data_IF_829562889554
#
_entry.id   IF_829562889554
#
_cell.length_a   1.000
_cell.length_b   1.000
_cell.length_c   1.000
_cell.angle_alpha   90.00
_cell.angle_beta   90.00
_cell.angle_gamma   90.00
#
_symmetry.space_group_name_H-M   'P 1'
#
loop_
_entity.id
_entity.type
_entity.pdbx_description
1 polymer ?
#
# COMPACT_ATOMS: atom_id res chain seq x y z
N UNK A 1 -6.56 -10.95 14.70
CA UNK A 1 -6.82 -9.96 14.08
C UNK A 1 -5.25 -9.11 14.39
N UNK A 2 -4.64 -8.85 13.48
CA UNK A 2 -3.13 -8.14 13.64
C UNK A 2 -3.74 -6.86 13.49
N UNK A 3 -2.60 -6.04 14.05
CA UNK A 3 -2.24 -4.59 14.48
C UNK A 3 -2.65 -3.83 13.00
N UNK A 4 -1.91 -4.78 11.47
CA UNK A 4 -1.81 -4.06 10.13
C UNK A 4 -3.12 -3.96 9.70
N UNK A 5 -4.21 -5.59 9.60
CA UNK A 5 -5.54 -5.81 9.47
C UNK A 5 -6.39 -4.23 10.39
N UNK A 6 -6.16 -4.03 11.28
CA UNK A 6 -6.78 -3.37 12.47
C UNK A 6 -6.63 -1.62 11.67
N UNK A 7 -5.43 -1.65 11.46
CA UNK A 7 -5.22 -0.15 11.08
C UNK A 7 -5.90 -0.15 9.51
N UNK A 8 -5.81 -0.87 8.91
CA UNK A 8 -6.12 -0.76 7.43
C UNK A 8 -7.81 -0.53 7.80
N UNK A 9 -8.50 -1.29 8.50
CA UNK A 9 -10.02 -0.92 8.23
C UNK A 9 -10.44 0.26 8.65
N UNK A 10 -9.99 0.74 9.32
CA UNK A 10 -9.95 2.20 9.53
C UNK A 10 -9.38 3.43 8.70
N UNK A 11 -8.28 2.67 8.74
CA UNK A 11 -7.85 4.02 6.94
C UNK A 11 -8.43 3.99 5.80
N UNK A 12 -9.02 2.63 5.52
CA UNK A 12 -9.71 2.68 3.91
C UNK A 12 -11.12 2.91 4.01
N UNK A 13 -11.48 3.49 3.30
CA UNK A 13 -12.78 4.32 3.13
C UNK A 13 -13.93 3.51 2.76
N UNK A 14 -13.52 2.40 2.48
CA UNK A 14 -14.55 1.17 2.15
C UNK A 14 -15.16 0.47 3.54
N UNK A 15 -13.96 0.13 3.92
CA UNK A 15 -14.05 -0.59 5.73
C UNK A 15 -14.03 0.06 6.51
N UNK A 16 -14.12 0.96 6.98
CA UNK A 16 -14.19 1.98 8.23
C UNK A 16 -15.77 2.41 8.42
N UNK A 17 -16.81 2.31 7.78
CA UNK A 17 -17.77 1.58 8.33
C UNK A 17 -18.72 0.42 8.63
N UNK A 18 -17.91 -0.55 8.39
CA UNK A 18 -18.30 -2.05 8.66
C UNK A 18 -19.50 -2.49 9.95
N UNK A 19 -19.81 -2.93 9.96
CA UNK A 19 -20.37 -3.39 11.10
C UNK A 19 -20.09 -4.75 11.32
N UNK A 20 -19.26 -4.56 12.48
CA UNK A 20 -18.91 -5.95 12.94
C UNK A 20 -17.51 -5.43 14.07
N UNK A 21 -16.97 -4.29 13.99
CA UNK A 21 -15.53 -3.60 15.06
C UNK A 21 -16.91 -3.48 16.66
N UNK A 22 -16.20 -4.25 17.56
CA UNK A 22 -16.53 -3.95 19.12
C UNK A 22 -16.01 -2.49 19.22
N UNK A 23 -16.72 -2.19 19.95
CA UNK A 23 -16.23 -0.44 20.49
C UNK A 23 -14.77 -0.45 20.90
N UNK A 24 -14.73 -1.39 21.96
CA UNK A 24 -13.45 -1.63 22.34
C UNK A 24 -12.14 -2.10 21.39
N UNK A 25 -12.29 -2.83 20.06
CA UNK A 25 -11.49 -3.16 19.43
C UNK A 25 -11.29 -1.46 18.28
N UNK A 26 -12.20 -0.97 18.44
CA UNK A 26 -12.26 0.48 17.57
C UNK A 26 -11.12 1.63 18.12
N UNK A 27 -11.74 1.36 19.43
CA UNK A 27 -10.63 2.80 20.42
C UNK A 27 -8.94 1.99 20.35
N UNK A 28 -8.77 0.98 20.47
CA UNK A 28 -7.36 0.31 19.86
C UNK A 28 -7.31 0.40 18.50
N UNK A 29 -8.07 0.56 18.04
CA UNK A 29 -7.66 0.45 16.54
C UNK A 29 -7.01 2.31 16.28
N UNK A 30 -7.85 2.69 16.96
CA UNK A 30 -7.87 4.46 16.71
C UNK A 30 -6.76 4.72 17.07
N UNK A 31 -5.88 4.18 18.25
CA UNK A 31 -4.88 4.75 18.75
C UNK A 31 -3.55 3.58 17.87
N UNK A 32 -3.55 2.55 17.19
CA UNK A 32 -2.84 2.07 16.65
C UNK A 32 -2.52 2.92 15.08
N UNK A 33 -3.52 3.47 14.64
CA UNK A 33 -3.61 4.47 13.23
C UNK A 33 -3.01 5.77 13.92
N UNK A 34 -3.33 6.16 15.02
CA UNK A 34 -2.71 7.50 15.16
C UNK A 34 -1.23 7.76 15.57
N UNK A 35 -0.81 6.47 15.84
CA UNK A 35 0.79 6.31 16.21
C UNK A 35 1.06 5.72 14.77
N UNK A 36 0.74 5.35 14.36
CA UNK A 36 1.61 4.98 12.77
C UNK A 36 0.88 6.19 11.77
N UNK A 37 -0.19 7.09 12.01
CA UNK A 37 0.31 8.87 11.68
C UNK A 37 0.99 9.35 12.32
N UNK A 38 1.11 9.37 13.45
CA UNK A 38 2.61 10.02 13.49
C UNK A 38 3.85 10.14 13.49
N UNK A 39 4.22 8.71 13.20
CA UNK A 39 5.35 7.92 12.17
C UNK A 39 5.46 7.87 10.72
N UNK A 40 4.42 7.79 10.48
CA UNK A 40 4.23 8.69 8.71
C UNK A 40 5.06 9.58 8.79
N UNK A 41 3.35 10.88 9.56
CA UNK A 41 4.48 12.12 9.35
C UNK A 41 5.62 12.65 10.14
N UNK A 42 6.53 11.96 10.56
CA UNK A 42 7.93 12.16 11.01
C UNK A 42 8.44 11.95 9.93
N UNK A 43 8.46 11.11 9.03
CA UNK A 43 9.27 10.65 7.74
C UNK A 43 9.05 11.51 6.49
N UNK A 44 7.74 12.00 6.03
CA UNK A 44 6.93 12.46 5.78
C UNK A 44 7.73 14.16 5.36
N UNK A 45 7.74 14.46 6.59
CA UNK A 45 8.20 15.90 6.80
C UNK A 45 9.84 15.99 6.57
N UNK A 46 10.68 14.68 7.40
CA UNK A 46 11.82 14.65 7.24
C UNK A 46 12.17 14.76 5.53
N UNK A 47 11.59 13.49 4.83
CA UNK A 47 11.69 13.89 3.17
C UNK A 47 11.41 14.80 2.53
N UNK A 48 10.34 15.67 2.69
CA UNK A 48 10.39 16.96 2.02
C UNK A 48 11.45 17.86 2.75
N UNK A 49 12.26 18.06 4.31
CA UNK A 49 13.33 18.96 4.61
C UNK A 49 14.35 18.48 3.42
N UNK A 50 14.67 16.94 3.26
CA UNK A 50 15.72 16.88 2.86
C UNK A 50 15.75 16.91 0.92
N UNK A 51 14.37 16.75 0.40
CA UNK A 51 14.39 17.37 -0.62
C UNK A 51 14.43 18.71 -1.34
N UNK A 52 14.27 19.35 0.01
CA UNK A 52 14.27 21.00 -0.48
C UNK A 52 15.87 20.99 -0.03
N UNK A 53 16.94 20.35 0.81
CA UNK A 53 18.01 20.85 1.12
C UNK A 53 18.86 19.92 -0.12
N UNK A 54 18.66 18.76 -0.99
CA UNK A 54 19.08 18.78 -2.11
C UNK A 54 18.67 19.73 -3.44
N UNK A 55 17.58 20.39 -3.98
CA UNK A 55 16.93 21.07 -4.45
C UNK A 55 17.84 22.43 -4.59
N UNK A 56 18.23 22.83 -2.80
CA UNK A 56 18.67 23.94 -2.53
C UNK A 56 20.07 24.01 -3.10
N UNK A 57 20.83 22.37 -2.97
CA UNK A 57 21.94 22.26 -3.00
C UNK A 57 22.50 22.01 -4.30
N UNK A 58 21.77 21.74 -5.66
CA UNK A 58 21.84 21.73 -7.02
C UNK A 58 21.84 22.96 -7.50
N UNK A 59 20.98 23.86 -6.72
CA UNK A 59 20.45 25.33 -7.32
C UNK A 59 22.10 26.13 -7.42
N UNK A 60 23.09 25.99 -6.20
CA UNK A 60 23.49 26.27 -5.93
C UNK A 60 24.87 25.87 -6.52
N UNK A 61 25.33 24.51 -6.86
CA UNK A 61 25.73 24.12 -7.76
C UNK A 61 25.40 24.60 -9.38
N UNK A 62 24.45 24.82 -9.89
CA UNK A 62 24.12 25.37 -11.16
C UNK A 62 24.86 26.92 -11.54
N UNK A 63 24.24 27.69 -10.03
CA UNK A 63 24.95 29.19 -9.67
C UNK A 63 26.63 29.05 -9.82
N UNK A 64 27.16 28.63 -9.43
CA UNK A 64 28.50 28.51 -9.13
C UNK A 64 29.31 28.10 -10.34
N UNK A 65 28.37 27.36 -11.75
CA UNK A 65 29.16 27.14 -12.63
C UNK A 65 28.40 27.97 -14.12
N UNK A 66 27.62 28.98 -13.62
CA UNK A 66 26.88 29.79 -14.81
C UNK A 66 27.82 30.94 -14.78
N UNK A 67 28.71 31.16 -13.44
CA UNK A 67 29.71 31.84 -13.57
C UNK A 67 31.00 31.70 -14.82
N UNK A 68 30.90 30.92 -15.89
CA UNK A 68 31.80 30.41 -16.87
C UNK A 68 31.10 29.63 -18.26
N UNK A 69 30.30 29.84 -18.21
CA UNK A 69 29.80 29.52 -19.33
C UNK A 69 28.38 29.71 -19.78
N UNK A 70 28.38 31.38 -21.05
CA UNK A 70 26.73 31.44 -21.19
C UNK A 70 27.02 30.59 -22.87
N UNK A 71 25.94 29.79 -23.09
CA UNK A 71 25.51 29.47 -24.15
C UNK A 71 24.58 28.14 -24.21
N UNK A 72 23.18 27.97 -24.64
CA UNK A 72 22.59 27.13 -25.83
C UNK A 72 22.75 25.94 -24.86
N UNK A 73 21.34 25.02 -24.48
CA UNK A 73 20.27 25.30 -25.03
C UNK A 73 19.12 24.88 -24.66
N UNK A 74 18.00 25.03 -24.65
CA UNK A 74 16.49 24.79 -24.26
C UNK A 74 16.27 22.85 -25.32
N UNK A 75 16.19 22.38 -24.04
CA UNK A 75 15.28 21.23 -24.18
C UNK A 75 14.31 20.58 -23.33
N UNK A 76 13.22 20.22 -23.31
CA UNK A 76 12.13 19.41 -22.67
C UNK A 76 12.23 18.28 -22.23
N UNK A 77 11.93 18.54 -20.83
CA UNK A 77 11.87 16.64 -19.98
C UNK A 77 10.62 17.01 -18.96
N UNK A 78 9.62 16.00 -19.89
CA UNK A 78 8.52 15.58 -19.31
C UNK A 78 8.99 15.07 -17.34
N UNK A 79 8.30 15.81 -16.64
CA UNK A 79 8.14 15.38 -14.76
C UNK A 79 7.26 13.86 -15.17
N UNK A 80 7.99 12.90 -15.08
CA UNK A 80 7.45 10.94 -14.62
C UNK A 80 7.89 11.59 -13.33
N UNK A 81 6.86 11.40 -12.38
CA UNK A 81 6.53 10.56 -11.00
C UNK A 81 7.44 9.57 -11.13
N UNK A 82 8.58 8.89 -10.73
CA UNK A 82 9.04 8.12 -10.54
C UNK A 82 9.30 7.94 -9.52
N UNK A 83 8.46 6.78 -8.73
CA UNK A 83 8.28 6.32 -6.90
C UNK A 83 9.70 5.79 -7.20
N UNK A 84 10.46 6.15 -6.65
CA UNK A 84 11.62 5.42 -6.11
C UNK A 84 11.74 4.24 -5.21
N UNK A 85 11.43 3.00 -5.45
CA UNK A 85 10.77 2.13 -4.63
C UNK A 85 12.11 1.46 -3.23
N UNK A 86 12.52 2.74 -2.54
CA UNK A 86 13.40 2.51 -1.46
C UNK A 86 12.46 2.42 -0.05
N UNK A 87 11.94 1.11 -0.17
CA UNK A 87 11.18 0.61 0.91
C UNK A 87 12.52 0.16 1.77
N UNK A 88 12.42 -0.08 3.17
CA UNK A 88 12.73 -0.67 4.36
C UNK A 88 13.83 -1.55 4.34
N UNK A 89 15.02 -1.10 4.56
CA UNK A 89 15.37 -1.22 5.24
C UNK A 89 15.44 -1.41 7.07
N UNK A 90 15.34 -2.32 7.75
CA UNK A 90 14.99 -2.54 9.02
C UNK A 90 16.28 -2.39 10.30
N UNK A 91 17.24 -1.16 9.69
CA UNK A 91 18.46 -0.79 10.43
C UNK A 91 17.89 0.70 11.74
N UNK A 92 17.46 -0.33 12.68
CA UNK A 92 17.79 0.70 14.00
C UNK A 92 19.09 1.20 13.89
N UNK A 93 18.97 2.11 13.60
CA UNK A 93 20.68 2.93 14.09
C UNK A 93 20.14 4.35 14.86
N UNK A 94 20.37 4.37 16.07
CA UNK A 94 20.08 5.61 16.65
C UNK A 94 20.84 6.74 16.95
N UNK A 95 20.47 8.10 16.72
CA UNK A 95 20.87 8.97 16.84
C UNK A 95 20.28 10.10 17.81
N UNK A 96 20.46 10.08 18.59
CA UNK A 96 20.34 10.82 20.12
C UNK A 96 21.05 12.37 19.93
N UNK A 97 19.81 13.26 19.24
CA UNK A 97 19.92 14.85 20.04
C UNK A 97 18.88 15.95 19.35
N UNK A 98 17.71 15.47 19.66
CA UNK A 98 16.76 16.47 19.80
C UNK A 98 15.25 16.36 20.14
N UNK A 99 15.44 15.76 21.80
CA UNK A 99 14.40 15.91 22.47
C UNK A 99 13.23 16.66 23.02
N UNK A 100 13.35 17.84 22.89
CA UNK A 100 12.50 18.87 23.08
C UNK A 100 11.83 19.38 21.52
N UNK A 101 12.49 19.40 20.85
CA UNK A 101 11.94 19.16 19.33
C UNK A 101 11.13 18.17 18.76
N UNK A 102 11.33 16.91 18.93
CA UNK A 102 11.05 15.82 18.23
C UNK A 102 9.41 15.39 19.21
N UNK A 103 9.31 15.86 20.20
CA UNK A 103 8.30 15.70 21.47
C UNK A 103 7.05 16.98 21.11
N UNK A 104 7.79 18.02 20.75
CA UNK A 104 6.80 19.44 20.01
C UNK A 104 5.92 18.74 18.92
N UNK A 105 7.07 18.37 17.85
CA UNK A 105 6.28 17.65 16.51
C UNK A 105 5.52 16.33 17.01
N UNK A 106 5.69 15.55 17.48
CA UNK A 106 4.85 14.52 18.07
C UNK A 106 3.93 14.66 18.54
N UNK A 107 3.66 15.75 19.75
CA UNK A 107 2.26 16.03 19.93
C UNK A 107 1.71 16.85 19.01
N UNK A 108 2.06 17.57 17.60
CA UNK A 108 0.97 18.41 16.88
C UNK A 108 0.89 17.11 16.08
N UNK A 109 1.47 16.73 15.59
CA UNK A 109 0.94 15.55 14.53
C UNK A 109 -0.31 14.53 15.35
N UNK A 110 -0.26 14.40 16.74
CA UNK A 110 -0.98 13.54 17.21
C UNK A 110 -2.63 14.65 17.16
N UNK A 111 -2.21 15.62 17.60
CA UNK A 111 -3.30 16.70 17.54
C UNK A 111 -4.28 16.92 16.17
N UNK A 112 -3.00 16.93 15.36
CA UNK A 112 -3.55 16.92 14.21
C UNK A 112 -3.97 15.68 13.60
N UNK A 113 -3.61 14.74 13.83
CA UNK A 113 -4.64 13.23 13.53
C UNK A 113 -5.92 13.22 14.16
N UNK A 114 -6.24 13.95 15.43
CA UNK A 114 -7.40 13.66 15.85
C UNK A 114 -8.25 14.55 15.28
N UNK A 115 -8.11 16.30 14.35
CA UNK A 115 -8.77 16.87 13.83
C UNK A 115 -9.07 15.84 12.53
N UNK A 116 -7.83 15.65 11.26
CA UNK A 116 -8.31 15.40 10.25
C UNK A 116 -8.91 13.61 10.50
N UNK A 117 -8.98 13.35 11.34
CA UNK A 117 -9.66 11.67 11.53
C UNK A 117 -11.15 11.66 11.86
N UNK A 118 -11.28 12.64 12.31
CA UNK A 118 -13.13 12.97 12.65
C UNK A 118 -13.55 13.70 11.04
N UNK A 119 -12.64 14.31 9.96
CA UNK A 119 -13.31 14.71 9.09
C UNK A 119 -13.40 13.64 8.17
N UNK A 120 -12.53 12.57 8.17
CA UNK A 120 -11.84 11.44 7.63
C UNK A 120 -13.40 10.64 7.81
N UNK A 121 -14.04 10.34 8.78
CA UNK A 121 -14.64 9.16 9.68
C UNK A 121 -15.91 10.13 9.01
N UNK A 122 -16.31 11.14 8.61
CA UNK A 122 -17.29 11.75 8.16
C UNK A 122 -17.70 12.18 6.44
N UNK A 123 -16.46 11.39 6.09
CA UNK A 123 -16.40 12.04 4.52
C UNK A 123 -17.59 10.51 4.01
N UNK A 124 -17.87 11.25 3.46
CA UNK A 124 -18.75 10.53 2.20
C UNK A 124 -18.21 10.42 0.71
N UNK A 125 -18.30 9.03 0.15
CA UNK A 125 -18.02 9.10 -0.59
C UNK A 125 -18.82 8.66 -1.79
N UNK A 126 -19.30 9.15 -3.17
CA UNK A 126 -20.06 9.14 -4.18
C UNK A 126 -19.94 8.27 -5.09
N UNK A 127 -19.95 6.87 -4.93
CA UNK A 127 -19.16 6.01 -5.15
C UNK A 127 -19.26 5.79 -7.04
N UNK A 128 -20.54 6.09 -7.36
CA UNK A 128 -21.23 5.63 -8.49
C UNK A 128 -20.30 7.31 -9.43
N UNK A 129 -19.98 8.33 -8.77
CA UNK A 129 -19.85 9.67 -9.55
C UNK A 129 -18.16 9.21 -9.45
N UNK A 130 -17.48 8.64 -8.66
CA UNK A 130 -16.22 8.84 -9.11
C UNK A 130 -15.57 7.37 -9.46
N UNK A 131 -16.92 6.37 -9.94
CA UNK A 131 -16.21 5.57 -11.03
C UNK A 131 -17.45 4.95 -11.66
N UNK A 132 -17.58 6.03 -12.78
CA UNK A 132 -18.17 5.76 -13.80
C UNK A 132 -18.42 4.34 -14.56
N UNK A 133 -16.84 4.14 -14.54
CA UNK A 133 -16.62 2.49 -15.34
C UNK A 133 -16.96 1.45 -14.69
N UNK A 134 -17.50 1.58 -12.86
CA UNK A 134 -18.00 0.30 -12.38
C UNK A 134 -19.55 -0.15 -12.49
N UNK A 135 -19.87 -1.29 -12.56
CA UNK A 135 -20.92 -1.84 -11.96
C UNK A 135 -21.43 -1.60 -11.16
N UNK A 136 -22.42 -0.45 -10.71
CA UNK A 136 -22.72 -0.63 -9.09
C UNK A 136 -24.34 -1.08 -9.26
N UNK A 137 -24.99 -2.00 -7.93
CA UNK A 137 -26.38 -2.05 -8.23
C UNK A 137 -26.84 -1.13 -8.39
N UNK A 138 -28.52 -1.33 -8.70
CA UNK A 138 -29.54 0.13 -8.72
C UNK A 138 -30.02 0.72 -7.36
N UNK A 139 -29.48 -0.28 -6.18
CA UNK A 139 -29.72 -0.24 -4.69
C UNK A 139 -28.97 -0.26 -3.99
N UNK A 140 -28.14 1.55 -3.70
CA UNK A 140 -26.83 1.92 -2.97
C UNK A 140 -27.21 1.80 -2.15
N UNK A 141 -28.45 1.74 -1.29
CA UNK A 141 -28.30 1.35 0.11
C UNK A 141 -27.88 -0.12 0.50
N UNK A 142 -27.44 -1.11 -0.35
CA UNK A 142 -27.76 -2.24 -0.02
C UNK A 142 -26.01 -2.79 -1.00
N UNK A 143 -24.93 -1.89 -0.97
CA UNK A 143 -23.86 -2.06 -1.64
C UNK A 143 -23.02 -3.48 -0.72
N UNK A 144 -23.07 -4.24 -1.56
CA UNK A 144 -21.81 -4.95 -0.75
C UNK A 144 -20.74 -4.89 -0.95
N UNK A 145 -19.66 -4.65 0.36
CA UNK A 145 -18.63 -5.08 0.28
C UNK A 145 -17.72 -5.21 -0.51
N UNK A 146 -17.42 -6.92 -0.16
CA UNK A 146 -16.54 -7.69 -1.00
C UNK A 146 -17.19 -7.59 -2.50
N UNK A 147 -18.29 -7.56 -3.19
CA UNK A 147 -18.32 -7.88 -4.44
C UNK A 147 -18.66 -6.43 -5.24
N UNK A 148 -18.88 -5.55 -4.58
CA UNK A 148 -19.25 -4.37 -5.21
C UNK A 148 -17.46 -3.03 -4.18
N UNK A 149 -17.41 -3.10 -3.76
CA UNK A 149 -16.19 -2.08 -3.22
C UNK A 149 -14.65 -2.07 -3.20
N UNK A 150 -14.46 -3.85 -2.98
CA UNK A 150 -12.75 -4.10 -3.18
C UNK A 150 -12.30 -4.34 -4.38
N UNK A 151 -13.06 -4.03 -5.11
CA UNK A 151 -12.91 -4.43 -7.01
C UNK A 151 -12.60 -2.67 -7.28
N UNK A 152 -13.07 -1.67 -7.03
CA UNK A 152 -12.91 -0.61 -6.78
C UNK A 152 -11.30 0.00 -6.83
N UNK A 153 -10.62 0.54 -8.10
CA UNK A 153 -9.29 1.00 -7.61
C UNK A 153 -9.75 2.51 -6.81
N UNK A 154 -9.45 2.30 -5.43
CA UNK A 154 -9.16 3.11 -4.47
C UNK A 154 -8.22 4.18 -4.85
N UNK A 155 -6.67 4.12 -5.45
CA UNK A 155 -5.96 5.07 -5.66
C UNK A 155 -6.38 6.12 -6.55
N UNK A 156 -7.14 5.89 -7.58
CA UNK A 156 -7.71 7.09 -8.04
C UNK A 156 -8.53 8.27 -7.19
N UNK A 157 -9.25 7.44 -6.06
CA UNK A 157 -10.12 8.25 -5.20
C UNK A 157 -9.08 9.16 -3.91
N UNK A 158 -7.91 7.99 -3.56
CA UNK A 158 -7.00 9.07 -3.12
C UNK A 158 -6.20 10.03 -3.44
N UNK A 159 -5.86 9.55 -4.45
CA UNK A 159 -4.75 10.90 -5.31
C UNK A 159 -5.95 12.10 -5.78
N UNK A 160 -7.05 11.89 -5.88
CA UNK A 160 -7.65 13.26 -6.26
C UNK A 160 -7.79 13.68 -4.72
N UNK A 161 -8.27 13.05 -3.79
CA UNK A 161 -8.59 13.59 -2.02
C UNK A 161 -7.19 14.58 -2.34
N UNK A 162 -6.02 13.92 -2.34
CA UNK A 162 -4.38 14.59 -2.11
C UNK A 162 -4.79 15.93 -2.84
N UNK A 163 -5.10 15.73 -4.53
CA UNK A 163 -4.84 16.87 -5.24
C UNK A 163 -6.38 18.29 -4.66
N UNK A 164 -7.47 17.58 -4.11
CA UNK A 164 -8.36 18.54 -3.40
C UNK A 164 -8.07 19.21 -2.24
N UNK A 165 -6.76 18.73 -1.69
CA UNK A 165 -6.27 19.39 -0.11
C UNK A 165 -4.88 19.54 -0.19
N UNK A 166 -3.84 20.60 -0.60
CA UNK A 166 -2.98 20.63 -1.05
C UNK A 166 -2.08 20.86 0.22
N UNK A 167 -2.86 21.98 0.96
CA UNK A 167 -2.62 21.85 2.44
C UNK A 167 -3.04 21.18 3.48
N UNK A 168 -3.19 19.85 3.01
CA UNK A 168 -3.37 18.97 4.63
C UNK A 168 -4.27 19.35 4.96
N UNK A 169 -5.22 20.17 4.90
CA UNK A 169 -6.18 20.55 6.23
C UNK A 169 -7.03 19.71 6.62
N UNK A 170 -7.47 19.11 5.61
CA UNK A 170 -8.99 18.53 6.19
C UNK A 170 -8.47 16.84 6.45
N UNK A 171 -7.61 16.30 5.54
CA UNK A 171 -7.59 14.80 5.42
C UNK A 171 -6.44 14.64 6.04
N UNK A 172 -5.14 15.21 5.99
CA UNK A 172 -3.98 15.05 6.66
C UNK A 172 -2.82 14.38 5.69
N UNK A 173 -2.52 13.36 6.28
CA UNK A 173 -1.59 12.43 5.58
C UNK A 173 -2.59 11.06 5.68
N UNK A 174 -3.59 11.07 5.75
CA UNK A 174 -4.36 9.90 5.55
C UNK A 174 -4.72 8.97 4.22
N UNK A 175 -4.87 9.98 3.26
CA UNK A 175 -5.06 9.65 1.85
C UNK A 175 -3.75 9.41 1.47
N UNK A 176 -2.70 9.75 1.64
CA UNK A 176 -1.29 9.24 1.20
C UNK A 176 -1.14 7.83 1.98
N UNK A 177 -1.13 8.14 3.65
CA UNK A 177 -0.93 6.48 4.13
C UNK A 177 -1.55 5.38 3.44
N UNK A 178 -3.48 5.95 3.41
CA UNK A 178 -4.02 4.44 2.64
C UNK A 178 -3.74 4.36 1.02
N UNK A 179 -2.23 4.76 0.55
CA UNK A 179 -1.59 4.80 -0.72
C UNK A 179 -0.59 4.05 -0.72
N UNK A 180 0.56 4.55 0.17
CA UNK A 180 1.82 3.68 0.74
C UNK A 180 1.85 3.07 2.45
N UNK A 181 1.16 3.29 3.04
CA UNK A 181 1.60 2.41 4.23
C UNK A 181 0.96 1.04 4.60
N UNK A 182 1.60 0.22 5.40
CA UNK A 182 1.28 -0.54 5.75
C UNK A 182 -0.03 -1.34 6.34
N UNK A 183 -0.86 -0.32 6.50
CA UNK A 183 -2.26 0.00 6.78
C UNK A 183 -2.78 -0.10 4.92
N UNK A 184 -2.42 0.06 4.02
CA UNK A 184 -3.21 -0.18 2.88
C UNK A 184 -3.40 -1.47 2.22
N UNK A 185 -5.13 -1.58 2.12
CA UNK A 185 -5.37 -2.68 1.29
C UNK A 185 -5.44 -2.93 -0.40
N UNK A 186 -4.71 -4.20 -0.38
CA UNK A 186 -4.25 -4.46 -1.87
C UNK A 186 -3.15 -4.52 -2.56
N UNK A 187 -2.31 -3.96 -2.18
CA UNK A 187 -0.93 -3.66 -2.61
C UNK A 187 -0.20 -4.37 -2.50
N UNK A 188 -0.27 -4.92 -1.07
CA UNK A 188 0.82 -5.67 -0.57
C UNK A 188 0.64 -7.21 -0.80
N UNK A 189 -0.62 -7.60 -1.51
CA UNK A 189 -0.62 -9.35 -1.86
C UNK A 189 0.07 -9.35 -3.34
N UNK A 190 0.25 -8.43 -4.16
CA UNK A 190 0.92 -9.01 -4.69
C UNK A 190 2.30 -8.68 -4.84
N UNK A 191 3.08 -8.35 -3.95
CA UNK A 191 4.96 -8.34 -3.65
C UNK A 191 5.10 -9.55 -3.26
N UNK A 192 4.07 -9.66 -1.83
CA UNK A 192 3.88 -11.02 -1.41
C UNK A 192 3.81 -12.42 -2.19
N UNK A 193 3.12 -12.05 -2.95
CA UNK A 193 3.09 -13.39 -3.91
C UNK A 193 4.17 -13.70 -5.19
N UNK A 194 4.82 -12.31 -5.59
CA UNK A 194 5.81 -12.47 -6.51
C UNK A 194 6.86 -12.78 -5.89
N UNK A 195 7.44 -12.93 -4.18
CA UNK A 195 8.22 -13.40 -3.90
C UNK A 195 7.82 -14.54 -3.00
N UNK A 196 6.56 -14.85 -2.96
CA UNK A 196 6.71 -16.06 -2.87
C UNK A 196 6.68 -17.62 -3.97
N UNK A 197 6.00 -16.75 -5.06
CA UNK A 197 6.48 -17.47 -6.41
C UNK A 197 7.92 -17.64 -6.67
N UNK A 198 8.82 -16.53 -6.81
CA UNK A 198 10.31 -16.94 -6.91
C UNK A 198 10.94 -17.38 -6.01
N UNK A 199 10.41 -17.32 -4.60
CA UNK A 199 11.29 -18.62 -3.59
C UNK A 199 10.68 -19.80 -4.29
N UNK A 200 9.31 -20.07 -4.39
CA UNK A 200 8.69 -21.44 -4.51
C UNK A 200 10.05 -22.06 -6.29
N UNK A 201 9.94 -21.05 -6.94
CA UNK A 201 10.78 -20.91 -8.40
C UNK A 201 11.99 -21.40 -8.22
N UNK A 202 12.79 -21.04 -7.13
CA UNK A 202 14.22 -21.15 -6.39
C UNK A 202 14.50 -22.80 -5.85
N UNK A 203 13.45 -23.39 -5.56
CA UNK A 203 13.24 -24.44 -5.04
C UNK A 203 12.61 -25.48 -5.21
N UNK A 204 12.31 -25.08 -6.61
CA UNK A 204 12.08 -26.22 -7.95
C UNK A 204 13.19 -26.34 -8.97
N UNK A 205 13.63 -25.40 -9.13
CA UNK A 205 15.31 -24.99 -10.11
C UNK A 205 16.37 -25.41 -9.83
N UNK A 206 16.66 -27.33 -9.64
CA UNK A 206 17.56 -27.64 -9.01
C UNK A 206 18.47 -27.91 -10.03
N UNK A 207 19.46 -28.15 -10.28
CA UNK A 207 20.13 -28.95 -10.97
C UNK A 207 20.05 -29.67 -12.10
N UNK A 208 19.25 -30.69 -11.76
CA UNK A 208 18.51 -32.13 -12.59
C UNK A 208 17.13 -31.51 -13.01
N UNK A 209 16.91 -30.26 -12.70
CA UNK A 209 15.31 -29.63 -13.07
C UNK A 209 16.00 -28.05 -14.55
N UNK A 210 16.67 -28.41 -14.28
CA UNK A 210 17.15 -26.94 -15.55
C UNK A 210 16.48 -27.17 -16.97
N UNK A 211 16.65 -28.63 -17.03
CA UNK A 211 15.94 -29.40 -18.32
C UNK A 211 14.73 -28.90 -18.45
N UNK A 212 13.71 -28.56 -17.35
CA UNK A 212 12.19 -28.21 -17.52
C UNK A 212 12.13 -27.19 -18.79
N UNK A 213 11.17 -26.86 -19.40
CA UNK A 213 10.46 -25.81 -20.29
C UNK A 213 10.07 -24.76 -19.08
N UNK A 214 9.99 -24.14 -19.57
CA UNK A 214 9.19 -22.70 -19.00
C UNK A 214 7.64 -23.29 -18.58
N UNK A 215 7.17 -23.57 -19.29
CA UNK A 215 5.55 -23.88 -18.79
C UNK A 215 5.64 -25.01 -18.07
N UNK A 216 6.92 -26.15 -17.88
CA UNK A 216 6.69 -27.03 -17.19
C UNK A 216 6.83 -26.26 -15.66
N UNK A 217 7.99 -25.46 -15.64
CA UNK A 217 8.24 -24.65 -14.57
C UNK A 217 7.48 -24.40 -13.78
N UNK A 218 6.37 -23.18 -14.93
CA UNK A 218 4.96 -22.52 -14.09
C UNK A 218 4.18 -23.17 -13.34
N UNK A 219 4.26 -24.27 -13.98
CA UNK A 219 2.84 -25.67 -13.50
C UNK A 219 3.63 -26.12 -12.07
N UNK A 220 4.95 -26.40 -12.27
CA UNK A 220 5.23 -27.02 -10.76
C UNK A 220 5.88 -26.03 -9.72
N UNK A 221 5.76 -25.01 -9.94
CA UNK A 221 5.59 -23.62 -8.97
C UNK A 221 4.26 -23.75 -8.46
N UNK A 222 3.24 -23.44 -9.83
CA UNK A 222 2.08 -23.18 -8.84
C UNK A 222 1.47 -24.30 -8.27
N UNK A 223 2.20 -25.74 -8.58
CA UNK A 223 1.73 -26.64 -7.54
C UNK A 223 2.18 -27.02 -5.96
N UNK A 224 3.13 -26.28 -6.36
CA UNK A 224 4.07 -26.16 -4.84
C UNK A 224 3.71 -24.94 -3.69
N UNK A 225 3.61 -23.77 -4.77
CA UNK A 225 2.58 -22.87 -3.79
C UNK A 225 1.15 -23.34 -3.15
N UNK A 226 0.59 -24.19 -3.64
CA UNK A 226 -0.81 -24.86 -3.75
C UNK A 226 -0.39 -26.11 -3.02
N UNK A 227 0.74 -26.60 -2.39
CA UNK A 227 0.48 -28.17 -1.80
C UNK A 227 0.15 -27.97 -0.23
N UNK A 228 0.12 -26.86 0.26
CA UNK A 228 -0.61 -26.94 1.62
C UNK A 228 -1.97 -27.33 1.31
N UNK A 229 -2.53 -26.46 0.86
CA UNK A 229 -4.00 -26.66 0.53
C UNK A 229 -4.41 -27.63 -0.34
N UNK A 230 -3.73 -28.19 -1.20
CA UNK A 230 -4.20 -29.70 -1.35
C UNK A 230 -4.06 -30.49 -0.42
N UNK A 231 -2.94 -30.76 -0.21
CA UNK A 231 -3.01 -31.48 1.46
C UNK A 231 -4.25 -31.20 2.14
N UNK A 232 -4.42 -29.68 2.77
CA UNK A 232 -5.86 -29.43 3.19
C UNK A 232 -7.16 -30.34 3.34
N UNK A 233 -7.39 -29.70 1.22
CA UNK A 233 -8.51 -30.71 0.61
C UNK A 233 -8.71 -31.98 0.72
N UNK A 234 -7.68 -32.50 0.62
CA UNK A 234 -7.38 -34.09 0.80
C UNK A 234 -7.81 -34.57 1.89
N UNK A 235 -7.50 -33.80 2.73
CA UNK A 235 -7.85 -34.45 4.40
C UNK A 235 -8.79 -34.14 4.48
N UNK A 236 -9.99 -32.75 4.87
CA UNK A 236 -10.89 -32.08 5.09
C UNK A 236 -12.28 -32.78 4.00
N UNK A 237 -11.81 -32.87 2.66
CA UNK A 237 -12.38 -32.72 1.19
C UNK A 237 -12.48 -34.16 0.99
N UNK A 238 -12.22 -35.27 1.08
CA UNK A 238 -11.77 -36.30 0.25
C UNK A 238 -12.98 -36.68 -0.87
N UNK A 239 -14.46 -36.70 0.23
CA UNK A 239 -15.19 -36.51 -0.80
C UNK A 239 -15.57 -36.03 -2.41
N UNK A 240 -15.09 -34.75 -2.30
CA UNK A 240 -15.03 -33.62 -3.46
C UNK A 240 -12.99 -34.10 -3.99
N UNK A 241 -12.43 -34.71 -3.17
CA UNK A 241 -11.31 -34.63 -4.08
C UNK A 241 -11.16 -35.89 -5.16
N UNK A 242 -12.18 -36.89 -4.96
CA UNK A 242 -12.74 -37.96 -5.80
C UNK A 242 -13.06 -37.23 -7.01
N UNK A 243 -13.55 -36.61 -7.50
CA UNK A 243 -14.64 -35.97 -8.45
C UNK A 243 -13.44 -35.99 -9.60
N UNK A 244 -13.59 -36.75 -10.70
CA UNK A 244 -12.77 -36.71 -11.87
C UNK A 244 -13.35 -34.94 -12.49
N UNK A 245 -12.36 -34.16 -12.02
CA UNK A 245 -11.99 -32.88 -12.64
C UNK A 245 -10.86 -32.99 -14.10
N UNK A 246 -11.57 -32.93 -14.84
CA UNK A 246 -10.36 -32.97 -16.48
C UNK A 246 -8.56 -32.50 -15.99
N UNK A 247 -8.21 -33.98 -16.20
CA UNK A 247 -7.10 -34.03 -15.66
C UNK A 247 -6.26 -33.25 -17.04
N UNK A 248 -5.55 -32.36 -17.03
CA UNK A 248 -4.71 -32.38 -17.80
C UNK A 248 -3.25 -33.17 -17.56
N UNK A 249 -2.78 -33.87 -18.28
CA UNK A 249 -1.76 -34.63 -17.85
C UNK A 249 -0.43 -34.41 -18.64
N UNK A 250 0.39 -34.15 -17.72
CA UNK A 250 1.60 -33.39 -18.47
C UNK A 250 2.47 -35.03 -18.88
N UNK A 251 2.54 -35.60 -19.88
CA UNK A 251 3.42 -36.48 -20.13
C UNK A 251 4.87 -36.10 -20.37
N UNK A 252 5.46 -36.78 -19.23
CA UNK A 252 6.99 -36.87 -19.28
C UNK A 252 8.12 -37.55 -20.11
#
# INVERSE_FOLDING_TARGET
MSERERIAILLDLRTLKASGFKADQFLEAEKLLENAYVMFGKRALQHEQEKQALEASQRAESQATTSSKAAATKDELESGFEYDDAMFDDSDDDANNSGVADLDQTSALAVEFKTVFKTWKKLKVNWKEYFPDCSFPDDMGHLDLVSDLMRLPMGRLYKQLIKSDPLRLAYGWLPLMALCSRGQLGTLLAESFCERVLSQGNLVMTDGNTLLSHEELEMVVTLRMNREFMHYMRQHYNHLSKQDFARTVVRV
#
